data_IF_538943385656
#
_entry.id   IF_538943385656
#
_cell.length_a   1.000
_cell.length_b   1.000
_cell.length_c   1.000
_cell.angle_alpha   90.00
_cell.angle_beta   90.00
_cell.angle_gamma   90.00
#
_symmetry.space_group_name_H-M   'P 1'
#
loop_
_entity.id
_entity.type
_entity.pdbx_description
1 polymer ?
#
# COMPACT_ATOMS: atom_id res chain seq x y z
N UNK A 1 21.10 4.83 18.56
CA UNK A 1 20.91 3.48 17.88
C UNK A 1 19.59 2.67 18.83
N UNK A 2 18.86 2.26 18.22
CA UNK A 2 17.70 1.39 19.37
C UNK A 2 17.54 -0.02 19.01
N UNK A 3 17.34 -0.46 19.73
CA UNK A 3 16.97 -1.90 19.60
C UNK A 3 15.51 -2.73 19.25
N UNK A 4 15.37 -3.15 17.92
CA UNK A 4 13.93 -3.58 17.61
C UNK A 4 14.04 -5.24 17.74
N UNK A 5 13.16 -5.99 18.46
CA UNK A 5 12.64 -7.39 18.40
C UNK A 5 11.94 -7.64 17.73
N UNK A 6 12.17 -8.54 16.82
CA UNK A 6 11.19 -9.08 15.44
C UNK A 6 11.64 -10.80 16.11
N UNK A 7 9.83 -11.44 16.16
CA UNK A 7 9.91 -12.86 16.98
C UNK A 7 11.16 -13.15 18.05
N UNK A 8 11.43 -12.27 18.96
CA UNK A 8 12.65 -12.46 19.69
C UNK A 8 13.81 -12.42 19.58
N UNK A 9 14.30 -11.82 18.09
CA UNK A 9 15.73 -11.59 17.49
C UNK A 9 15.79 -10.10 17.33
N UNK A 10 17.04 -9.40 18.00
CA UNK A 10 17.29 -8.24 18.36
C UNK A 10 18.06 -7.63 16.90
N UNK A 11 17.86 -6.61 16.32
CA UNK A 11 18.21 -5.84 15.69
C UNK A 11 18.74 -4.09 15.99
N UNK A 12 19.50 -3.83 15.68
CA UNK A 12 19.76 -2.09 15.54
C UNK A 12 19.58 -1.67 14.49
N UNK A 13 18.74 -0.41 14.86
CA UNK A 13 18.22 0.34 14.11
C UNK A 13 18.22 1.74 14.09
N UNK A 14 18.52 2.73 13.25
CA UNK A 14 18.21 4.37 13.61
C UNK A 14 16.75 4.64 12.66
N UNK A 15 16.06 4.14 12.23
CA UNK A 15 14.77 4.39 11.78
C UNK A 15 13.83 3.14 11.32
N UNK A 16 12.93 3.62 10.98
CA UNK A 16 11.73 2.55 9.70
C UNK A 16 11.23 3.23 8.83
N UNK A 17 10.73 2.48 7.21
CA UNK A 17 10.48 2.55 6.26
C UNK A 17 9.09 1.79 6.25
N UNK A 18 8.33 2.16 6.20
CA UNK A 18 7.03 1.75 6.28
C UNK A 18 6.30 1.61 4.46
N UNK A 19 6.12 0.60 3.97
CA UNK A 19 4.42 0.54 3.03
C UNK A 19 3.48 1.05 3.54
N UNK A 20 2.53 1.71 2.90
CA UNK A 20 0.97 1.60 3.35
C UNK A 20 0.40 1.11 3.94
N UNK A 21 -0.28 0.02 2.45
CA UNK A 21 -1.15 -0.49 2.07
C UNK A 21 -0.91 -1.58 2.14
N UNK A 22 -1.45 -2.76 3.13
CA UNK A 22 -1.62 -3.81 3.46
C UNK A 22 -0.19 -3.91 4.70
N UNK A 23 0.61 -2.92 5.16
CA UNK A 23 0.88 -2.43 5.75
C UNK A 23 0.56 -2.10 7.25
N UNK A 24 0.30 -0.42 6.93
CA UNK A 24 -0.19 0.69 7.98
C UNK A 24 -1.80 0.48 8.16
N UNK A 25 -2.30 0.31 6.76
CA UNK A 25 -4.11 0.27 6.61
C UNK A 25 -3.87 -1.25 5.94
N UNK A 26 -5.54 -1.79 6.35
CA UNK A 26 -6.16 -2.81 5.61
C UNK A 26 -6.30 -2.54 3.97
N UNK A 27 -6.06 -3.29 3.49
CA UNK A 27 -5.89 -3.04 2.03
C UNK A 27 -7.45 -3.04 1.53
N UNK A 28 -8.26 -4.68 2.21
CA UNK A 28 -9.45 -4.23 1.71
C UNK A 28 -10.35 -3.52 2.26
N UNK A 29 -10.19 -3.07 3.24
CA UNK A 29 -11.09 -1.75 4.26
C UNK A 29 -10.64 -0.51 3.11
N UNK A 30 -10.33 -0.14 2.53
CA UNK A 30 -9.82 0.60 2.05
C UNK A 30 -9.75 0.54 0.53
N UNK A 31 -8.89 -0.17 -0.34
CA UNK A 31 -9.15 -0.32 -2.08
C UNK A 31 -10.35 -1.27 -2.38
N UNK A 32 -10.72 -2.69 -1.60
CA UNK A 32 -11.71 -2.89 -1.80
C UNK A 32 -13.46 -2.33 -1.79
N UNK A 33 -13.38 -1.65 -1.32
CA UNK A 33 -14.88 -0.28 -1.06
C UNK A 33 -14.86 0.77 -2.23
N UNK A 34 -12.96 1.16 -2.56
CA UNK A 34 -12.70 1.73 -3.86
C UNK A 34 -13.11 1.14 -5.15
N UNK A 35 -12.93 -0.38 -5.25
CA UNK A 35 -12.90 -1.27 -6.04
C UNK A 35 -14.49 -1.23 -6.59
N UNK A 36 -15.39 -1.68 -5.51
CA UNK A 36 -16.45 -1.93 -5.56
C UNK A 36 -17.45 -0.66 -6.03
N UNK A 37 -17.22 0.58 -5.85
CA UNK A 37 -17.36 1.45 -6.31
C UNK A 37 -17.19 2.32 -7.50
N UNK A 38 -15.88 1.88 -8.06
CA UNK A 38 -15.29 2.16 -9.83
C UNK A 38 -16.24 0.73 -10.35
N UNK A 39 -15.98 -0.32 -9.98
CA UNK A 39 -16.91 -1.23 -10.48
C UNK A 39 -18.80 -1.05 -11.02
N UNK A 40 -19.24 -0.49 -9.94
CA UNK A 40 -20.95 0.23 -10.00
C UNK A 40 -20.93 1.03 -11.23
N UNK A 41 -19.80 2.17 -11.01
CA UNK A 41 -20.19 3.34 -11.67
C UNK A 41 -19.76 2.90 -13.47
N UNK A 42 -18.60 2.25 -13.26
CA UNK A 42 -18.26 1.90 -14.97
C UNK A 42 -18.89 1.09 -15.32
N UNK A 43 -19.36 -0.10 -15.21
CA UNK A 43 -20.70 -1.00 -15.43
C UNK A 43 -21.99 0.19 -15.47
N UNK A 44 -22.39 0.59 -14.97
CA UNK A 44 -23.31 1.29 -15.46
C UNK A 44 -23.04 2.59 -16.52
N UNK A 45 -22.23 3.04 -16.45
CA UNK A 45 -21.92 3.88 -17.76
C UNK A 45 -21.10 2.80 -18.65
N UNK A 46 -21.04 1.73 -18.85
CA UNK A 46 -20.67 1.13 -20.37
C UNK A 46 -22.14 0.24 -20.73
N UNK A 47 -22.83 0.36 -19.64
CA UNK A 47 -24.24 0.10 -20.09
C UNK A 47 -25.42 0.82 -20.41
N UNK A 48 -25.27 2.43 -20.57
CA UNK A 48 -25.72 3.27 -20.85
C UNK A 48 -25.53 2.85 -22.54
N UNK A 49 -24.29 2.64 -22.96
CA UNK A 49 -23.58 2.63 -23.83
C UNK A 49 -24.15 1.32 -25.12
N UNK A 50 -24.67 0.30 -24.01
CA UNK A 50 -25.05 -0.97 -24.68
C UNK A 50 -24.36 -1.62 -24.24
N UNK A 51 -23.23 -1.79 -23.58
CA UNK A 51 -21.99 -2.59 -23.21
C UNK A 51 -22.37 -3.25 -22.01
N UNK A 52 -22.60 -4.66 -22.07
CA UNK A 52 -22.95 -5.50 -20.52
C UNK A 52 -20.93 -5.65 -20.49
N UNK A 53 -20.95 -5.68 -18.95
CA UNK A 53 -19.81 -6.29 -18.40
C UNK A 53 -19.66 -6.97 -17.16
N UNK A 54 -19.09 -8.61 -16.94
CA UNK A 54 -19.28 -9.27 -15.68
C UNK A 54 -18.41 -8.66 -15.10
N UNK A 55 -18.67 -9.54 -13.57
CA UNK A 55 -17.72 -9.22 -12.88
C UNK A 55 -16.68 -10.45 -13.12
N UNK A 56 -16.94 -11.11 -13.35
CA UNK A 56 -15.64 -12.51 -13.89
C UNK A 56 -15.00 -11.83 -14.53
N UNK A 57 -15.17 -11.23 -15.69
CA UNK A 57 -14.22 -10.83 -16.63
C UNK A 57 -13.66 -9.04 -15.82
N UNK A 58 -13.76 -8.59 -14.45
CA UNK A 58 -13.06 -7.64 -13.47
C UNK A 58 -12.39 -8.41 -12.98
N UNK A 59 -12.47 -9.46 -12.38
CA UNK A 59 -11.39 -10.40 -11.59
C UNK A 59 -10.49 -10.55 -12.37
N UNK A 60 -10.63 -11.20 -13.63
CA UNK A 60 -9.59 -11.91 -14.71
C UNK A 60 -8.78 -10.71 -15.02
N UNK A 61 -9.12 -9.34 -15.01
CA UNK A 61 -8.32 -8.23 -15.23
C UNK A 61 -7.64 -7.74 -14.52
N UNK A 62 -7.71 -7.53 -13.30
CA UNK A 62 -7.38 -6.53 -11.60
C UNK A 62 -6.74 -7.80 -11.00
N UNK A 63 -7.12 -9.08 -10.66
CA UNK A 63 -6.90 -9.95 -9.53
C UNK A 63 -7.83 -9.87 -8.35
N UNK A 64 -8.90 -9.51 -8.59
CA UNK A 64 -9.66 -9.05 -7.58
C UNK A 64 -10.81 -10.53 -7.27
N UNK A 65 -10.78 -10.71 -5.69
CA UNK A 65 -11.98 -11.92 -5.47
C UNK A 65 -13.14 -11.33 -5.16
N UNK A 66 -14.47 -11.42 -5.53
CA UNK A 66 -15.41 -11.11 -5.32
C UNK A 66 -16.35 -12.29 -4.72
N UNK A 67 -17.46 -12.00 -3.60
CA UNK A 67 -18.78 -12.61 -3.55
C UNK A 67 -19.51 -12.42 -4.47
N UNK A 68 -20.36 -13.92 -4.37
CA UNK A 68 -21.28 -14.09 -5.78
C UNK A 68 -22.51 -12.77 -5.76
N UNK A 69 -22.29 -11.98 -6.65
CA UNK A 69 -22.79 -10.53 -6.92
C UNK A 69 -22.66 -9.58 -5.82
N UNK A 70 -21.49 -9.85 -4.93
CA UNK A 70 -21.53 -9.08 -3.92
C UNK A 70 -19.68 -7.95 -3.49
N UNK A 71 -19.97 -7.68 -2.54
CA UNK A 71 -18.49 -6.66 -2.79
C UNK A 71 -17.27 -7.51 -2.71
N UNK A 72 -15.88 -6.53 -2.97
CA UNK A 72 -14.39 -7.37 -3.18
C UNK A 72 -14.39 -8.11 -1.37
N UNK A 73 -13.88 -9.72 -1.64
CA UNK A 73 -13.63 -10.00 -0.25
C UNK A 73 -12.08 -11.06 -0.18
N UNK A 74 -11.83 -10.52 -1.53
CA UNK A 74 -9.60 -11.04 -1.31
C UNK A 74 -9.35 -10.34 -2.85
N UNK A 75 -8.27 -10.77 -3.04
CA UNK A 75 -7.53 -10.02 -4.07
C UNK A 75 -5.62 -10.91 -4.09
N UNK A 76 -5.59 -10.83 -5.41
CA UNK A 76 -4.42 -11.28 -5.84
C UNK A 76 -2.86 -10.11 -5.09
N UNK A 77 -2.13 -10.76 -4.55
CA UNK A 77 -1.25 -10.11 -4.10
C UNK A 77 -0.32 -9.59 -5.30
N UNK A 78 -0.01 -10.44 -6.57
CA UNK A 78 0.66 -10.51 -7.58
C UNK A 78 0.18 -9.84 -8.35
N UNK A 79 -1.32 -9.32 -8.62
CA UNK A 79 -2.15 -9.29 -9.30
C UNK A 79 -2.16 -7.06 -9.57
N UNK A 80 -2.53 -6.89 -10.71
CA UNK A 80 -2.42 -5.79 -11.05
C UNK A 80 -3.05 -4.88 -9.85
N UNK A 81 -4.02 -5.04 -9.45
CA UNK A 81 -4.47 -4.25 -8.45
C UNK A 81 -4.01 -4.31 -7.08
N UNK A 82 -3.25 -4.82 -6.81
CA UNK A 82 -2.19 -4.74 -5.36
C UNK A 82 -1.04 -4.44 -5.14
N UNK A 83 -0.70 -4.65 -6.84
CA UNK A 83 1.30 -3.95 -7.26
C UNK A 83 0.92 -2.88 -8.78
N UNK A 84 -0.16 -2.78 -8.95
CA UNK A 84 0.39 -1.37 -10.13
C UNK A 84 -0.32 0.04 -9.33
N UNK A 85 0.33 0.88 -10.37
CA UNK A 85 -0.46 2.35 -9.94
C UNK A 85 -1.94 2.41 -10.32
N UNK A 86 -2.48 3.71 -9.72
CA UNK A 86 -3.59 3.92 -10.32
C UNK A 86 -3.99 4.06 -11.63
N UNK A 87 -2.26 4.85 -12.54
CA UNK A 87 -2.35 4.58 -14.07
C UNK A 87 -2.85 3.14 -14.50
N UNK A 88 -1.88 2.20 -14.16
CA UNK A 88 -2.24 0.76 -14.18
C UNK A 88 -3.44 0.60 -14.50
N UNK A 89 -4.01 0.63 -13.65
CA UNK A 89 -5.48 -0.19 -13.38
C UNK A 89 -6.16 0.94 -14.75
N UNK A 90 -5.89 1.91 -14.94
CA UNK A 90 -6.94 3.06 -15.60
C UNK A 90 -6.38 2.53 -17.04
N UNK A 91 -5.53 2.19 -17.50
CA UNK A 91 -5.28 1.64 -18.61
C UNK A 91 -6.06 0.37 -18.97
N UNK A 92 -5.11 -0.50 -17.78
CA UNK A 92 -6.20 -1.77 -18.07
C UNK A 92 -7.49 -2.17 -18.28
N UNK A 93 -8.25 -0.95 -17.54
CA UNK A 93 -9.41 -0.82 -17.52
C UNK A 93 -10.20 -0.08 -18.85
N UNK A 94 -9.41 0.84 -19.43
CA UNK A 94 -9.95 1.24 -20.61
C UNK A 94 -9.80 0.17 -21.78
N UNK A 95 -8.46 -0.54 -22.04
CA UNK A 95 -7.92 -1.52 -22.56
C UNK A 95 -9.15 -2.16 -22.95
N UNK A 96 -9.56 -2.40 -21.67
CA UNK A 96 -11.32 -3.74 -21.87
C UNK A 96 -12.24 -2.62 -22.62
N UNK A 97 -12.47 -1.72 -21.85
CA UNK A 97 -13.94 -0.90 -22.46
C UNK A 97 -13.37 -0.72 -23.93
N UNK A 98 -12.08 -0.34 -24.80
CA UNK A 98 -11.77 -0.18 -26.09
C UNK A 98 -11.96 -1.29 -27.12
N UNK A 99 -11.51 -2.36 -26.33
CA UNK A 99 -11.80 -3.56 -26.94
C UNK A 99 -13.58 -4.30 -27.27
N UNK A 100 -14.47 -3.35 -26.07
CA UNK A 100 -16.14 -3.24 -26.25
C UNK A 100 -16.45 -2.87 -27.25
N UNK A 101 -15.55 -2.12 -28.03
CA UNK A 101 -15.90 -1.02 -28.74
C UNK A 101 -15.91 0.57 -28.68
N UNK A 102 -15.39 1.24 -27.61
CA UNK A 102 -15.78 2.00 -27.54
C UNK A 102 -14.16 3.12 -28.20
N UNK A 103 -14.24 4.27 -28.56
CA UNK A 103 -12.65 4.85 -29.25
C UNK A 103 -11.84 4.90 -27.90
N UNK A 104 -10.95 5.19 -27.93
CA UNK A 104 -9.70 5.12 -27.22
C UNK A 104 -9.74 6.29 -26.24
N UNK A 105 -10.25 7.06 -26.51
CA UNK A 105 -10.46 8.75 -26.08
C UNK A 105 -11.24 8.13 -24.99
N UNK A 106 -12.40 7.96 -25.49
CA UNK A 106 -13.64 7.65 -24.46
C UNK A 106 -13.53 7.03 -23.64
N UNK A 107 -13.00 5.72 -24.37
CA UNK A 107 -12.53 4.63 -22.94
C UNK A 107 -12.09 5.41 -21.58
N UNK A 108 -10.56 5.76 -22.34
CA UNK A 108 -9.74 6.68 -20.82
C UNK A 108 -10.66 7.68 -19.88
N UNK A 109 -11.90 8.84 -20.73
CA UNK A 109 -12.32 8.98 -20.17
C UNK A 109 -13.53 9.04 -19.27
N UNK A 110 -14.38 8.18 -19.72
CA UNK A 110 -15.21 6.88 -18.71
C UNK A 110 -14.52 6.32 -17.51
N UNK A 111 -13.37 5.83 -17.64
CA UNK A 111 -12.46 5.36 -17.33
C UNK A 111 -12.24 6.40 -15.47
N UNK A 112 -11.92 7.39 -15.89
CA UNK A 112 -11.20 8.53 -15.27
C UNK A 112 -12.19 8.85 -14.94
N UNK A 113 -13.55 9.71 -15.10
CA UNK A 113 -14.39 10.02 -14.48
C UNK A 113 -15.05 8.98 -13.19
N UNK A 114 -15.42 7.84 -14.06
CA UNK A 114 -15.83 6.53 -12.65
C UNK A 114 -14.85 6.91 -11.95
N UNK A 115 -13.49 6.51 -11.67
CA UNK A 115 -12.25 6.32 -10.56
C UNK A 115 -12.24 7.88 -9.82
N UNK A 116 -12.46 9.47 -10.28
CA UNK A 116 -12.88 10.57 -9.84
C UNK A 116 -14.02 10.56 -9.08
N UNK A 117 -14.91 9.67 -9.15
CA UNK A 117 -16.24 9.60 -8.34
C UNK A 117 -16.02 8.42 -7.43
N UNK A 118 -15.17 7.33 -7.58
CA UNK A 118 -14.87 6.13 -6.71
C UNK A 118 -14.04 6.81 -5.50
N UNK A 119 -13.15 8.02 -5.77
CA UNK A 119 -12.48 8.52 -5.02
C UNK A 119 -13.46 9.39 -4.08
N UNK A 120 -13.96 10.22 -4.61
CA UNK A 120 -14.91 11.55 -3.98
C UNK A 120 -15.90 10.30 -2.81
N UNK A 121 -16.48 9.11 -3.25
CA UNK A 121 -16.75 8.31 -2.19
C UNK A 121 -16.20 7.76 -1.02
N UNK A 122 -14.84 7.31 -1.90
CA UNK A 122 -14.31 6.92 -0.65
C UNK A 122 -13.65 8.12 0.18
N UNK A 123 -13.73 9.52 -0.11
CA UNK A 123 -13.41 10.37 1.10
C UNK A 123 -14.32 10.72 1.85
N UNK A 124 -16.21 10.53 1.13
CA UNK A 124 -16.62 10.30 2.14
C UNK A 124 -17.09 9.43 3.67
N UNK A 125 -16.60 8.17 2.82
CA UNK A 125 -16.95 7.09 3.76
C UNK A 125 -15.49 6.78 5.03
N UNK A 126 -14.36 7.35 4.09
CA UNK A 126 -12.84 7.55 5.17
C UNK A 126 -12.78 5.50 5.27
N UNK A 127 -12.99 4.76 4.54
CA UNK A 127 -13.35 3.50 5.50
C UNK A 127 -11.41 2.74 6.09
N UNK A 128 -10.53 3.46 5.56
CA UNK A 128 -9.47 3.38 6.35
C UNK A 128 -9.34 2.78 7.44
N UNK A 129 -8.34 1.66 7.98
CA UNK A 129 -8.36 1.01 9.21
C UNK A 129 -6.96 0.19 9.95
N UNK A 130 -6.27 0.57 10.37
CA UNK A 130 -5.18 0.73 10.93
C UNK A 130 -4.91 -0.93 11.04
N UNK A 131 -3.87 -1.37 10.75
CA UNK A 131 -3.76 -3.11 11.39
C UNK A 131 -3.64 -3.33 12.73
N UNK A 132 -3.65 -4.58 13.33
CA UNK A 132 -3.47 -4.63 14.80
C UNK A 132 -1.83 -4.18 15.39
N UNK A 133 -2.19 -3.75 16.48
CA UNK A 133 -1.04 -3.03 17.09
C UNK A 133 -0.33 -1.87 16.17
N UNK A 134 -0.56 -1.31 15.04
CA UNK A 134 0.00 -0.57 15.02
C UNK A 134 0.78 0.77 15.90
N UNK A 135 -1.39 1.07 16.09
CA UNK A 135 -1.06 2.60 16.82
C UNK A 135 0.25 2.47 18.14
N UNK A 136 0.01 1.06 19.09
CA UNK A 136 0.81 1.06 20.28
C UNK A 136 2.08 0.91 19.61
N UNK A 137 2.79 0.68 18.36
CA UNK A 137 3.98 0.58 17.88
C UNK A 137 4.20 1.76 17.75
N UNK A 138 4.25 2.65 17.10
CA UNK A 138 3.68 3.93 16.55
C UNK A 138 4.41 4.70 17.92
N UNK A 139 3.45 4.79 19.00
CA UNK A 139 3.10 5.11 20.02
C UNK A 139 5.27 4.78 20.28
N UNK A 140 5.56 3.91 20.95
CA UNK A 140 6.53 3.35 21.58
C UNK A 140 8.05 3.83 20.29
N UNK A 141 7.83 3.83 19.02
CA UNK A 141 9.16 4.34 18.08
C UNK A 141 9.16 6.03 18.59
N UNK A 142 8.08 6.32 18.55
CA UNK A 142 7.72 8.10 18.94
C UNK A 142 8.36 8.65 20.50
N UNK A 143 8.54 7.37 21.58
CA UNK A 143 8.80 7.63 23.03
C UNK A 143 10.23 7.38 22.87
N UNK A 144 10.99 6.93 21.72
CA UNK A 144 12.13 6.56 21.67
C UNK A 144 13.16 7.26 20.62
N UNK A 145 12.10 8.23 19.74
CA UNK A 145 12.75 9.44 18.93
C UNK A 145 13.26 8.74 17.34
N UNK A 146 12.59 7.27 17.27
CA UNK A 146 12.85 6.69 16.08
C UNK A 146 11.96 7.58 14.91
N UNK A 147 13.35 7.90 13.95
CA UNK A 147 12.57 8.54 12.64
C UNK A 147 12.11 7.49 11.91
N UNK A 148 10.45 8.10 11.03
CA UNK A 148 9.95 7.07 10.56
C UNK A 148 9.68 7.80 9.48
N UNK A 149 9.49 7.24 7.81
CA UNK A 149 8.88 7.53 7.10
C UNK A 149 7.63 6.60 6.10
N UNK A 150 7.12 6.74 5.31
CA UNK A 150 6.12 6.50 4.35
C UNK A 150 6.79 6.23 3.20
N UNK A 151 6.64 4.93 2.11
CA UNK A 151 6.96 4.44 0.76
C UNK A 151 6.06 3.80 0.53
N UNK A 152 5.31 4.52 -0.73
CA UNK A 152 4.14 4.19 -1.58
C UNK A 152 4.01 4.12 -2.70
N UNK A 153 3.00 3.14 -3.54
CA UNK A 153 3.55 3.34 -4.57
C UNK A 153 1.84 3.83 -4.84
N UNK A 154 1.23 4.83 -3.74
CA UNK A 154 -0.02 5.48 -3.72
C UNK A 154 0.79 7.12 -4.44
N UNK A 155 -0.08 8.02 -4.48
CA UNK A 155 0.57 9.71 -4.50
C UNK A 155 0.51 10.10 -3.15
N UNK A 156 1.71 10.82 -3.22
CA UNK A 156 2.38 11.13 -1.91
C UNK A 156 0.83 12.12 -0.82
N UNK A 157 0.15 12.75 -1.69
CA UNK A 157 -1.32 13.19 -1.09
C UNK A 157 -2.14 12.40 -0.67
N UNK A 158 -2.19 11.53 -1.55
CA UNK A 158 -3.70 10.61 -1.40
C UNK A 158 -2.91 9.66 -0.35
N UNK A 159 -1.46 9.55 0.10
CA UNK A 159 -1.34 8.74 1.24
C UNK A 159 -1.31 9.29 2.65
N UNK A 160 -0.91 10.74 2.64
CA UNK A 160 -1.08 11.38 3.92
C UNK A 160 -2.50 11.30 3.93
N UNK A 161 -3.51 11.77 3.03
CA UNK A 161 -4.74 11.75 3.41
C UNK A 161 -5.86 10.75 4.04
N UNK A 162 -5.14 9.29 3.58
CA UNK A 162 -5.16 8.33 4.11
C UNK A 162 -4.85 7.75 5.73
N UNK A 163 -3.23 8.16 5.25
CA UNK A 163 -2.79 8.24 7.29
C UNK A 163 -3.54 9.07 8.07
N UNK A 164 -4.14 10.40 7.26
CA UNK A 164 -4.67 11.55 8.63
C UNK A 164 -6.32 10.76 9.33
N UNK A 165 -6.62 10.39 8.33
CA UNK A 165 -8.08 9.46 8.57
C UNK A 165 -7.66 7.82 10.13
N UNK A 166 -6.65 8.32 9.47
CA UNK A 166 -6.41 7.07 10.68
C UNK A 166 -5.77 7.77 11.74
N UNK A 167 -5.43 9.15 11.81
CA UNK A 167 -4.82 9.92 12.84
C UNK A 167 -3.45 9.19 12.90
N UNK A 168 -2.48 9.16 12.31
CA UNK A 168 -0.85 8.56 12.42
C UNK A 168 -0.19 9.11 11.45
N UNK A 169 -0.55 10.48 10.57
CA UNK A 169 0.12 11.14 9.36
C UNK A 169 1.21 11.67 10.39
N UNK A 170 1.22 12.28 11.55
CA UNK A 170 2.02 12.87 12.42
C UNK A 170 3.09 12.15 13.12
N UNK A 171 2.76 11.36 13.05
CA UNK A 171 4.35 10.15 13.27
C UNK A 171 5.34 9.97 12.17
N UNK A 172 5.33 10.33 11.17
CA UNK A 172 5.80 10.17 10.09
C UNK A 172 6.55 11.41 9.62
N UNK A 173 7.93 11.94 9.53
CA UNK A 173 8.91 12.75 8.89
C UNK A 173 8.55 12.98 7.39
N UNK A 174 8.15 11.98 6.37
CA UNK A 174 8.27 12.04 5.40
C UNK A 174 7.44 11.35 4.98
N UNK A 175 6.44 11.09 4.05
CA UNK A 175 6.30 10.55 3.10
C UNK A 175 6.32 10.83 1.49
N UNK A 176 7.30 9.36 1.20
CA UNK A 176 7.39 9.09 -0.71
C UNK A 176 6.54 8.62 -1.38
N UNK A 177 5.64 8.86 -1.94
CA UNK A 177 4.64 8.55 -3.00
C UNK A 177 5.58 8.40 -4.24
N UNK A 178 4.76 7.86 -5.58
CA UNK A 178 5.05 7.26 -6.63
C UNK A 178 5.33 8.57 -7.38
N UNK A 179 4.42 9.59 -6.76
CA UNK A 179 4.55 11.05 -7.72
C UNK A 179 5.96 11.88 -7.52
N UNK A 180 6.93 11.22 -6.30
CA UNK A 180 8.37 11.82 -6.09
C UNK A 180 9.16 11.19 -6.33
N UNK A 181 8.93 9.93 -7.28
CA UNK A 181 10.19 9.66 -7.99
C UNK A 181 10.40 8.90 -9.29
N UNK A 182 10.90 9.02 -10.05
CA UNK A 182 11.32 8.53 -11.26
C UNK A 182 10.75 7.13 -11.69
N UNK A 183 11.30 5.98 -10.73
CA UNK A 183 11.06 4.84 -10.95
C UNK A 183 10.66 4.41 -9.36
N UNK A 184 9.34 3.84 -9.49
CA UNK A 184 8.54 3.08 -8.42
C UNK A 184 9.09 2.24 -7.86
N UNK A 185 8.32 0.83 -6.83
CA UNK A 185 8.77 -0.60 -6.22
C UNK A 185 8.78 -1.26 -7.36
N UNK A 186 10.07 -2.28 -7.40
CA UNK A 186 10.74 -2.55 -6.40
C UNK A 186 12.02 -1.41 -6.76
N UNK A 187 12.21 -0.69 -7.37
CA UNK A 187 13.39 0.22 -7.89
C UNK A 187 13.88 0.60 -6.24
N UNK A 188 15.39 0.80 -5.61
CA UNK A 188 15.50 1.47 -4.52
C UNK A 188 15.19 2.77 -4.21
N UNK A 189 15.26 3.31 -5.51
CA UNK A 189 14.77 4.88 -4.95
C UNK A 189 13.99 5.53 -4.11
N UNK A 190 12.95 5.15 -3.94
CA UNK A 190 12.08 5.51 -2.86
C UNK A 190 12.84 5.27 -1.16
N UNK A 191 13.01 4.56 -1.39
CA UNK A 191 13.67 3.88 -0.12
C UNK A 191 15.00 4.58 0.17
N UNK A 192 15.92 5.20 -0.96
CA UNK A 192 17.05 5.79 -0.79
C UNK A 192 16.65 7.10 -0.56
N UNK A 193 15.50 7.89 -0.92
CA UNK A 193 14.83 9.16 -0.90
C UNK A 193 14.62 9.35 0.77
N UNK A 194 13.53 8.55 0.83
CA UNK A 194 13.30 8.00 2.42
C UNK A 194 14.20 8.33 3.72
N UNK A 195 14.96 7.73 3.40
CA UNK A 195 16.59 7.61 4.30
C UNK A 195 17.46 8.74 3.99
N UNK A 196 17.55 9.15 3.22
CA UNK A 196 18.25 10.99 2.97
C UNK A 196 17.28 11.83 3.58
N UNK A 197 15.79 11.65 3.31
CA UNK A 197 15.12 12.96 4.15
C UNK A 197 15.26 12.44 5.63
N UNK A 198 15.06 11.71 6.32
CA UNK A 198 15.68 11.10 7.45
C UNK A 198 17.02 11.25 8.17
N UNK A 199 18.31 11.86 7.40
CA UNK A 199 19.46 11.71 8.09
C UNK A 199 19.88 10.43 8.47
N UNK A 200 19.39 9.25 7.84
CA UNK A 200 19.99 7.93 8.30
C UNK A 200 20.19 7.12 7.09
N UNK A 201 21.24 5.97 7.57
CA UNK A 201 21.65 5.26 6.62
C UNK A 201 21.30 4.17 6.25
N UNK A 202 20.72 3.70 5.12
CA UNK A 202 20.07 2.36 4.82
C UNK A 202 20.44 0.91 5.27
N UNK A 203 21.84 0.93 5.16
CA UNK A 203 21.92 -0.06 6.53
C UNK A 203 21.89 -0.04 7.92
N UNK A 204 21.29 0.81 8.68
CA UNK A 204 20.86 1.13 10.13
C UNK A 204 19.66 0.97 9.95
N UNK A 205 18.66 1.04 8.52
CA UNK A 205 16.87 0.95 8.36
C UNK A 205 16.48 -0.16 8.58
N UNK A 206 15.23 -0.36 9.31
CA UNK A 206 14.12 -1.39 9.00
C UNK A 206 13.35 -0.73 7.61
N UNK A 207 12.85 -1.62 6.93
CA UNK A 207 11.81 -1.69 5.89
C UNK A 207 10.66 -2.47 6.71
N UNK A 208 8.84 -2.26 6.55
CA UNK A 208 8.25 -2.92 6.83
C UNK A 208 7.04 -2.74 5.74
N UNK A 209 7.03 -4.20 4.82
CA UNK A 209 5.88 -3.89 3.69
C UNK A 209 5.36 -5.57 3.57
N UNK A 210 4.29 -5.39 2.56
CA UNK A 210 3.32 -6.69 2.52
C UNK A 210 3.49 -7.50 1.34
N UNK A 211 4.90 -6.74 0.46
CA UNK A 211 4.18 -7.17 -0.92
C UNK A 211 6.52 -7.46 -0.92
N UNK A 212 6.03 -8.54 -2.04
CA UNK A 212 7.66 -8.67 -2.59
C UNK A 212 8.33 -7.62 -3.22
N UNK A 213 7.57 -6.71 -3.74
CA UNK A 213 8.17 -5.42 -4.12
C UNK A 213 8.77 -4.43 -3.30
N UNK A 214 8.21 -4.53 -2.19
CA UNK A 214 8.85 -4.14 -0.72
C UNK A 214 10.46 -4.15 -0.41
N UNK A 215 10.47 -5.96 -0.23
CA UNK A 215 11.47 -6.67 -0.11
C UNK A 215 12.71 -6.42 -0.83
N UNK A 216 12.30 -6.53 -2.34
CA UNK A 216 12.87 -6.06 -3.31
C UNK A 216 13.74 -4.48 -3.17
N UNK A 217 12.51 -4.02 -2.89
CA UNK A 217 13.45 -2.15 -3.00
C UNK A 217 14.16 -2.11 -1.96
N UNK A 218 14.09 -2.38 -0.35
CA UNK A 218 14.79 -2.43 0.73
C UNK A 218 16.24 -2.92 0.56
N UNK A 219 15.88 -4.24 0.30
CA UNK A 219 17.46 -5.11 -0.24
C UNK A 219 18.36 -4.08 -1.77
N UNK A 220 17.68 -4.03 -2.40
CA UNK A 220 18.27 -3.21 -3.44
C UNK A 220 18.67 -1.81 -2.74
N UNK A 221 18.06 -1.16 -2.32
CA UNK A 221 18.43 0.02 -1.13
C UNK A 221 19.54 -0.03 -0.08
N UNK A 222 19.80 -1.46 0.40
CA UNK A 222 20.77 -2.05 1.32
C UNK A 222 20.27 -1.38 2.76
N UNK A 223 19.03 -1.49 2.53
CA UNK A 223 18.30 -1.54 4.29
C UNK A 223 19.43 -3.02 4.58
N UNK A 224 19.30 -2.75 6.28
CA UNK A 224 19.63 -3.81 7.10
C UNK A 224 18.71 -4.95 7.44
N UNK A 225 17.06 -4.57 7.45
CA UNK A 225 16.45 -5.46 7.74
C UNK A 225 14.95 -5.43 7.11
N UNK A 226 14.40 -6.51 6.60
CA UNK A 226 13.25 -6.03 5.86
C UNK A 226 12.28 -7.04 6.35
N UNK A 227 11.18 -6.25 7.24
CA UNK A 227 10.22 -7.51 7.71
C UNK A 227 8.57 -7.76 7.05
N UNK A 228 8.52 -8.69 6.57
CA UNK A 228 7.08 -8.89 5.63
C UNK A 228 6.10 -8.74 6.76
N UNK A 229 4.40 -7.97 6.80
CA UNK A 229 3.65 -8.10 7.70
C UNK A 229 2.58 -8.85 7.00
N UNK A 230 1.48 -9.50 7.82
CA UNK A 230 0.59 -9.81 7.18
C UNK A 230 0.32 -11.19 6.31
N UNK A 231 1.84 -11.82 6.22
CA UNK A 231 2.04 -12.70 4.79
C UNK A 231 1.80 -14.24 5.51
N UNK A 232 0.88 -14.65 5.53
CA UNK A 232 0.48 -16.25 6.41
C UNK A 232 1.61 -17.03 5.03
N UNK A 233 2.90 -17.83 5.39
CA UNK A 233 3.73 -18.68 4.59
C UNK A 233 4.60 -17.94 4.08
N UNK A 234 4.63 -16.96 4.46
CA UNK A 234 6.25 -16.05 4.39
C UNK A 234 5.95 -15.24 3.29
N UNK A 235 6.93 -14.15 2.60
CA UNK A 235 6.81 -13.25 2.12
C UNK A 235 8.51 -13.46 1.15
N UNK A 236 8.73 -13.93 0.22
CA UNK A 236 9.93 -13.38 -0.81
C UNK A 236 11.14 -12.36 -0.30
N UNK A 237 11.89 -12.35 -0.03
CA UNK A 237 13.06 -11.24 0.51
C UNK A 237 12.51 -11.42 1.64
N UNK A 238 11.66 -11.70 2.58
CA UNK A 238 11.92 -10.46 3.72
C UNK A 238 13.05 -11.37 4.60
N UNK A 239 13.53 -10.72 5.67
CA UNK A 239 14.75 -10.98 6.60
C UNK A 239 13.80 -12.01 7.98
N UNK A 240 12.93 -11.01 8.33
CA UNK A 240 11.95 -11.54 9.30
C UNK A 240 10.34 -11.37 8.23
N UNK A 241 9.14 -12.05 8.79
CA UNK A 241 8.22 -11.77 8.70
C UNK A 241 7.16 -12.37 10.31
N UNK A 242 5.85 -11.12 10.32
CA UNK A 242 5.20 -11.31 11.58
C UNK A 242 3.80 -11.13 10.92
N UNK A 243 2.58 -11.80 11.63
CA UNK A 243 1.49 -11.48 11.45
C UNK A 243 0.54 -10.22 11.46
N UNK A 244 1.47 -9.08 12.44
CA UNK A 244 0.76 -8.12 13.05
C UNK A 244 2.35 -7.14 13.62
N UNK A 245 1.74 -5.86 14.21
CA UNK A 245 2.75 -4.91 15.30
C UNK A 245 2.88 -5.77 16.44
N UNK A 246 1.81 -6.66 16.79
CA UNK A 246 2.18 -7.31 18.33
C UNK A 246 3.60 -8.04 18.06
N UNK A 247 3.90 -8.67 17.06
CA UNK A 247 5.41 -9.81 16.74
C UNK A 247 6.24 -8.09 17.14
N UNK A 248 6.04 -6.86 17.08
CA UNK A 248 7.59 -6.40 16.53
C UNK A 248 7.29 -5.52 18.64
N UNK A 249 8.60 -5.78 19.17
CA UNK A 249 8.63 -4.50 20.13
C UNK A 249 10.10 -3.84 20.22
N UNK A 250 10.02 -3.10 21.76
CA UNK A 250 11.18 -2.70 21.88
C UNK A 250 11.49 -3.34 23.49
N UNK A 251 13.33 -3.46 23.85
CA UNK A 251 13.21 -3.82 25.15
C UNK A 251 12.91 -2.52 25.95
N UNK A 252 12.68 -2.96 27.20
CA UNK A 252 12.56 -1.64 28.52
C UNK A 252 13.38 -1.02 28.03
N UNK A 253 13.38 0.07 28.66
CA UNK A 253 14.44 1.70 28.57
C UNK A 253 15.44 1.05 29.81
N UNK A 254 16.55 0.97 29.56
CA UNK A 254 17.44 0.48 30.82
C UNK A 254 18.50 -0.82 30.61
N UNK A 255 18.26 -1.59 30.08
CA UNK A 255 18.82 -3.03 29.54
C UNK A 255 19.62 -2.79 27.80
N UNK A 256 20.36 -2.31 28.17
CA UNK A 256 21.41 -2.07 26.59
C UNK A 256 22.61 -2.25 27.34
#
# INVERSE_FOLDING_TARGET
MTMLLVNGRAYEIDGILFDKDGTLLDFLGLWGAWADCLYERLRAGLAALGIEWRMNEWTELLGTFHAADGPMIGYDRKGPFAMGSIDDVTAILAGKAYRCGLPWNEALELVRSCRIQAAAELDRMRPARALPGLHRFLEQCAQRGLPLAVVTADDTKEARKHLHWLGIDHHFADIIGNDRVSRGKPDPEMARLACASLGIEPSRTALIGDTAGDMQMGKAAGVSLTIGIGAPGGLPGADEVVSDYDALAFPPHGEA
#
